data_IF_343960316003
#
_entry.id   IF_343960316003
#
_cell.length_a   1.000
_cell.length_b   1.000
_cell.length_c   1.000
_cell.angle_alpha   90.00
_cell.angle_beta   90.00
_cell.angle_gamma   90.00
#
_symmetry.space_group_name_H-M   'P 1'
#
loop_
_entity.id
_entity.type
_entity.pdbx_description
1 polymer ?
#
# COMPACT_ATOMS: atom_id res chain seq x y z
N UNK A 1 18.65 -7.44 -5.51
CA UNK A 1 19.55 -8.56 -5.18
C UNK A 1 20.99 -8.18 -3.99
N UNK A 2 20.87 -6.94 -3.35
CA UNK A 2 22.43 -6.57 -2.91
C UNK A 2 21.77 -5.99 -1.98
N UNK A 3 21.21 -6.37 -0.71
CA UNK A 3 20.39 -6.32 0.44
C UNK A 3 21.24 -7.28 1.47
N UNK A 4 21.52 -6.65 2.73
CA UNK A 4 21.64 -7.66 3.59
C UNK A 4 20.47 -8.84 4.12
N UNK A 5 19.41 -8.30 3.83
CA UNK A 5 18.45 -9.83 3.64
C UNK A 5 18.24 -10.62 2.90
N UNK A 6 18.62 -10.08 1.80
CA UNK A 6 18.98 -11.02 0.36
C UNK A 6 20.29 -12.03 0.77
N UNK A 7 21.47 -11.75 1.52
CA UNK A 7 22.42 -12.25 1.24
C UNK A 7 22.51 -13.80 2.44
N UNK A 8 21.92 -12.80 3.23
CA UNK A 8 21.31 -14.12 4.70
C UNK A 8 19.99 -14.90 4.27
N UNK A 9 19.13 -14.61 3.33
CA UNK A 9 18.26 -15.51 3.28
C UNK A 9 18.91 -16.79 1.72
N UNK A 10 19.59 -16.02 1.21
CA UNK A 10 20.50 -16.91 0.21
C UNK A 10 21.72 -17.76 1.16
N UNK A 11 22.13 -17.75 2.21
CA UNK A 11 22.84 -18.00 2.68
C UNK A 11 22.11 -19.40 3.40
N UNK A 12 20.84 -19.14 3.88
CA UNK A 12 19.88 -20.11 4.41
C UNK A 12 19.46 -20.85 3.93
N UNK A 13 19.47 -21.08 2.54
CA UNK A 13 19.26 -21.90 1.10
C UNK A 13 17.24 -21.30 0.94
N UNK A 14 16.91 -20.41 1.61
CA UNK A 14 15.26 -19.78 1.76
C UNK A 14 14.91 -18.93 0.39
N UNK A 15 16.01 -19.12 -0.36
CA UNK A 15 15.25 -17.90 -1.35
C UNK A 15 14.71 -19.09 -2.77
N UNK A 16 13.62 -18.87 -2.92
CA UNK A 16 12.94 -18.96 -3.82
C UNK A 16 13.27 -18.66 -5.41
N UNK A 17 13.70 -19.83 -6.66
CA UNK A 17 14.23 -19.62 -7.76
C UNK A 17 12.85 -19.05 -8.50
N UNK A 18 12.30 -18.13 -8.12
CA UNK A 18 10.83 -17.50 -9.54
C UNK A 18 11.07 -16.57 -9.80
N UNK A 19 10.03 -16.00 -11.21
CA UNK A 19 10.08 -15.50 -11.63
C UNK A 19 9.47 -14.49 -11.20
N UNK A 20 9.50 -13.27 -10.83
CA UNK A 20 9.11 -12.36 -9.76
C UNK A 20 8.39 -11.16 -10.88
N UNK A 21 7.13 -11.63 -10.58
CA UNK A 21 6.24 -10.45 -11.67
C UNK A 21 6.68 -9.39 -11.65
N UNK A 22 7.17 -8.64 -10.43
CA UNK A 22 7.52 -7.14 -10.08
C UNK A 22 6.36 -6.19 -9.14
N UNK A 23 5.44 -7.08 -9.44
CA UNK A 23 4.58 -6.26 -8.66
C UNK A 23 4.44 -6.92 -6.89
N UNK A 24 4.44 -5.66 -6.35
CA UNK A 24 4.62 -5.34 -5.20
C UNK A 24 3.38 -5.70 -4.00
N UNK A 25 2.45 -5.50 -4.70
CA UNK A 25 1.17 -6.02 -3.88
C UNK A 25 0.86 -7.71 -4.24
N UNK A 26 2.07 -8.02 -4.80
CA UNK A 26 1.48 -9.99 -5.06
C UNK A 26 2.08 -10.34 -3.62
N UNK A 27 1.20 -11.37 -3.66
CA UNK A 27 1.17 -12.42 -2.47
C UNK A 27 2.18 -13.70 -2.49
N UNK A 28 2.70 -13.70 -3.66
CA UNK A 28 3.46 -14.87 -3.62
C UNK A 28 5.16 -13.85 -2.86
N UNK A 29 5.33 -15.36 -1.92
CA UNK A 29 6.99 -15.45 -1.02
C UNK A 29 7.86 -15.69 -1.79
N UNK A 30 9.15 -14.72 -2.21
CA UNK A 30 9.81 -15.05 -2.92
C UNK A 30 10.86 -15.68 -1.94
N UNK A 31 10.54 -16.63 -1.32
CA UNK A 31 11.89 -16.92 0.12
C UNK A 31 10.54 -17.96 0.79
N UNK A 32 11.21 -18.94 1.22
CA UNK A 32 10.35 -20.00 2.51
C UNK A 32 10.53 -19.26 3.67
N UNK A 33 9.23 -18.43 3.94
CA UNK A 33 9.48 -18.14 5.57
C UNK A 33 9.74 -19.17 6.77
N UNK A 34 10.25 -18.51 8.02
CA UNK A 34 10.22 -18.95 9.26
C UNK A 34 9.17 -19.75 10.16
N UNK A 35 8.25 -18.62 9.62
CA UNK A 35 6.80 -18.57 10.27
C UNK A 35 5.61 -19.59 9.85
N UNK A 36 4.65 -20.09 9.58
CA UNK A 36 3.57 -20.06 8.61
C UNK A 36 3.52 -19.12 7.78
N UNK A 37 3.32 -19.85 6.54
CA UNK A 37 2.99 -18.61 5.17
C UNK A 37 1.81 -18.17 5.15
N UNK A 38 0.75 -19.09 6.03
CA UNK A 38 -0.70 -18.29 5.60
C UNK A 38 -0.92 -17.27 6.70
N UNK A 39 -0.11 -17.85 7.87
CA UNK A 39 0.15 -16.48 9.43
C UNK A 39 0.83 -14.96 8.59
N UNK A 40 1.47 -15.19 7.79
CA UNK A 40 2.75 -14.28 7.25
C UNK A 40 1.60 -13.33 5.91
N UNK A 41 0.89 -13.94 5.64
CA UNK A 41 -0.19 -13.47 3.87
C UNK A 41 -0.99 -12.87 4.85
N UNK A 42 -2.05 -13.49 6.21
CA UNK A 42 -2.86 -13.14 6.39
C UNK A 42 -2.36 -11.75 7.25
N UNK A 43 -1.71 -11.82 8.11
CA UNK A 43 -0.41 -10.48 9.13
C UNK A 43 -0.75 -9.48 8.16
N UNK A 44 -0.08 -9.59 6.71
CA UNK A 44 0.15 -8.55 5.74
C UNK A 44 -0.93 -8.13 5.35
N UNK A 45 -2.25 -8.57 4.96
CA UNK A 45 -3.89 -8.16 4.65
C UNK A 45 -4.26 -7.83 5.97
N UNK A 46 -3.92 -7.66 7.35
CA UNK A 46 -4.59 -6.95 8.17
C UNK A 46 -3.96 -5.51 8.32
N UNK A 47 -2.63 -5.55 8.21
CA UNK A 47 -1.78 -4.48 7.81
C UNK A 47 -2.42 -3.29 6.94
N UNK A 48 -2.87 -4.20 5.76
CA UNK A 48 -3.49 -3.38 4.55
C UNK A 48 -4.50 -2.49 4.55
N UNK A 49 -5.45 -3.52 5.41
CA UNK A 49 -6.80 -3.11 5.78
C UNK A 49 -6.63 -2.26 6.79
N UNK A 50 -6.05 -2.05 7.84
CA UNK A 50 -5.78 -1.45 8.92
C UNK A 50 -5.26 0.25 8.12
N UNK A 51 -4.21 0.41 7.45
CA UNK A 51 -3.44 1.32 7.42
C UNK A 51 -4.23 2.15 6.09
N UNK A 52 -4.64 1.55 5.06
CA UNK A 52 -5.41 1.58 3.97
C UNK A 52 -7.12 2.02 3.93
N UNK A 53 -7.71 2.10 5.29
CA UNK A 53 -9.26 2.12 5.41
C UNK A 53 -9.06 3.65 4.92
N UNK A 54 -10.15 3.86 4.59
CA UNK A 54 -10.24 5.50 4.11
C UNK A 54 -10.52 6.60 5.02
N UNK A 55 -10.73 6.30 6.46
CA UNK A 55 -10.39 7.08 7.57
C UNK A 55 -8.84 6.98 8.17
N UNK A 56 -8.60 6.45 8.38
CA UNK A 56 -6.92 6.02 8.86
C UNK A 56 -5.91 6.40 8.06
N UNK A 57 -6.12 6.32 6.57
CA UNK A 57 -5.77 7.14 5.50
C UNK A 57 -5.42 8.68 5.86
N UNK A 58 -6.49 9.12 5.69
CA UNK A 58 -7.27 10.39 5.87
C UNK A 58 -6.75 11.03 7.06
N UNK A 59 -6.67 10.51 7.98
CA UNK A 59 -5.92 11.08 9.47
C UNK A 59 -4.86 10.97 8.80
N UNK A 60 -3.64 10.33 8.71
CA UNK A 60 -2.51 10.22 8.36
C UNK A 60 -2.37 11.22 7.83
N UNK A 61 -2.81 11.64 6.56
CA UNK A 61 -2.86 12.88 5.27
C UNK A 61 -3.11 14.01 6.20
N UNK A 62 -4.27 14.25 6.69
CA UNK A 62 -4.39 15.59 7.78
C UNK A 62 -3.14 15.65 8.76
N UNK A 63 -2.14 14.89 9.17
CA UNK A 63 -0.98 15.02 10.22
C UNK A 63 -0.14 15.26 8.95
N UNK A 64 -0.26 15.20 8.06
CA UNK A 64 1.05 15.67 7.33
C UNK A 64 0.98 16.63 6.95
N UNK A 65 -0.46 16.96 6.19
CA UNK A 65 -0.90 18.39 5.74
C UNK A 65 -0.58 19.54 6.59
N UNK A 66 -0.76 19.34 7.79
CA UNK A 66 -0.96 20.14 8.87
C UNK A 66 0.86 20.81 9.23
N UNK A 67 2.02 19.67 9.07
CA UNK A 67 3.14 20.11 8.94
C UNK A 67 3.58 19.94 7.50
N UNK A 68 3.14 19.79 6.63
CA UNK A 68 3.82 19.98 5.12
C UNK A 68 4.40 21.77 4.93
N UNK A 69 5.51 21.97 3.91
CA UNK A 69 5.69 23.22 3.82
C UNK A 69 4.33 23.60 2.46
N UNK A 70 4.32 24.84 2.72
CA UNK A 70 3.04 25.49 1.25
C UNK A 70 3.79 25.06 0.39
N UNK A 71 2.85 24.51 -0.76
CA UNK A 71 3.07 23.82 -2.20
C UNK A 71 4.30 24.58 -2.83
N UNK A 72 4.74 23.93 -3.32
CA UNK A 72 6.44 23.94 -3.88
C UNK A 72 6.01 24.19 -5.71
N UNK A 73 4.50 23.71 -6.09
CA UNK A 73 4.19 23.96 -7.65
C UNK A 73 4.41 25.70 -7.79
N UNK A 74 5.35 25.92 -8.58
CA UNK A 74 6.28 26.37 -9.72
C UNK A 74 5.26 26.91 -10.88
N UNK A 75 4.47 27.01 -11.00
CA UNK A 75 4.02 26.83 -12.59
C UNK A 75 2.33 26.58 -12.97
N UNK A 76 1.73 26.98 -13.83
CA UNK A 76 0.37 27.02 -14.30
C UNK A 76 -0.43 25.72 -14.18
N UNK A 77 -1.48 25.95 -13.72
CA UNK A 77 -2.61 24.47 -13.34
C UNK A 77 -2.92 24.31 -15.56
N UNK A 78 -2.26 22.75 -15.32
CA UNK A 78 -2.89 22.33 -16.76
C UNK A 78 -4.60 21.85 -16.81
N UNK A 79 -5.05 21.39 -17.95
CA UNK A 79 -6.59 21.06 -18.47
C UNK A 79 -6.21 19.91 -17.52
N UNK A 80 -5.41 18.68 -17.71
CA UNK A 80 -5.70 18.00 -17.07
C UNK A 80 -5.83 17.38 -15.35
N UNK A 81 -5.19 18.74 -14.85
CA UNK A 81 -5.34 18.21 -13.60
C UNK A 81 -6.10 18.59 -12.92
N UNK A 82 -7.14 19.88 -13.46
CA UNK A 82 -8.70 19.79 -13.67
C UNK A 82 -9.47 18.66 -13.77
N UNK A 83 -9.35 18.11 -14.55
CA UNK A 83 -9.97 16.92 -15.11
C UNK A 83 -9.81 16.01 -14.02
N UNK A 84 -8.84 15.67 -13.58
CA UNK A 84 -8.32 14.85 -12.66
C UNK A 84 -9.49 14.81 -11.08
N UNK A 85 -9.36 16.49 -10.90
CA UNK A 85 -9.95 17.04 -9.47
C UNK A 85 -11.52 16.44 -9.60
N UNK A 86 -12.13 16.59 -10.99
CA UNK A 86 -13.62 16.71 -11.28
C UNK A 86 -13.67 14.80 -10.97
N UNK A 87 -12.80 13.98 -12.12
CA UNK A 87 -12.93 12.48 -11.45
C UNK A 87 -12.98 12.22 -9.94
N UNK A 88 -11.93 12.91 -9.19
CA UNK A 88 -11.22 12.45 -8.02
C UNK A 88 -13.29 12.57 -7.20
N UNK A 89 -13.63 13.85 -7.18
CA UNK A 89 -14.82 14.10 -6.83
C UNK A 89 -16.14 13.26 -7.21
N UNK A 90 -16.49 12.89 -8.34
CA UNK A 90 -17.16 11.87 -8.91
C UNK A 90 -17.19 10.59 -8.32
N UNK A 91 -15.87 9.66 -8.80
CA UNK A 91 -15.23 8.67 -8.38
C UNK A 91 -15.88 8.00 -6.56
N UNK A 92 -15.09 8.91 -5.58
CA UNK A 92 -14.73 9.01 -4.66
C UNK A 92 -15.97 9.55 -4.00
N UNK A 93 -16.37 10.76 -3.91
CA UNK A 93 -17.27 11.78 -3.77
C UNK A 93 -18.62 11.22 -3.96
N UNK A 94 -19.16 11.04 -4.70
CA UNK A 94 -20.31 10.64 -5.14
C UNK A 94 -20.49 9.10 -5.34
N UNK A 95 -19.86 8.41 -6.27
CA UNK A 95 -20.03 7.31 -6.32
C UNK A 95 -19.30 5.86 -5.41
N UNK A 96 -18.03 6.63 -4.29
CA UNK A 96 -17.41 5.87 -3.39
C UNK A 96 -18.16 5.62 -1.95
N UNK A 97 -17.93 4.09 -1.63
CA UNK A 97 -18.44 3.69 -0.83
C UNK A 97 -18.28 4.68 0.68
N UNK A 98 -17.06 5.57 0.66
CA UNK A 98 -16.05 5.98 1.81
C UNK A 98 -16.49 7.34 1.37
N UNK A 99 -17.80 7.77 0.93
CA UNK A 99 -18.01 9.05 0.50
C UNK A 99 -17.98 10.28 1.49
N UNK A 100 -18.50 9.69 2.77
CA UNK A 100 -18.44 10.25 3.97
C UNK A 100 -16.91 10.89 4.56
N UNK A 101 -15.85 10.17 4.34
CA UNK A 101 -14.73 10.16 4.95
C UNK A 101 -13.89 11.32 3.97
N UNK A 102 -14.15 11.30 2.68
CA UNK A 102 -14.02 12.02 1.61
C UNK A 102 -14.34 13.13 1.71
N UNK A 103 -15.71 13.38 1.25
CA UNK A 103 -15.64 14.81 1.91
C UNK A 103 -15.96 15.75 2.93
N UNK A 104 -15.16 14.90 3.85
CA UNK A 104 -14.54 15.97 5.61
C UNK A 104 -13.73 15.48 5.03
N UNK A 105 -12.78 14.92 4.58
CA UNK A 105 -11.50 15.78 4.45
C UNK A 105 -11.53 16.18 3.83
N UNK A 106 -12.15 15.98 2.18
CA UNK A 106 -12.17 17.35 1.30
C UNK A 106 -12.58 18.79 1.61
N UNK A 107 -13.29 18.46 2.88
CA UNK A 107 -13.80 20.31 2.87
C UNK A 107 -12.80 21.15 4.36
N UNK A 108 -12.37 19.76 4.65
CA UNK A 108 -10.83 20.55 5.59
C UNK A 108 -10.23 20.66 4.88
N UNK A 109 -9.40 20.19 3.69
CA UNK A 109 -8.52 20.39 2.97
C UNK A 109 -8.39 21.69 2.04
N UNK A 110 -9.61 22.20 1.58
CA UNK A 110 -9.88 23.25 1.29
C UNK A 110 -10.26 24.25 1.63
N UNK A 111 -10.84 24.34 3.40
CA UNK A 111 -10.84 25.27 4.53
C UNK A 111 -9.38 25.60 4.70
N UNK A 112 -8.94 24.67 5.61
CA UNK A 112 -7.42 24.32 6.66
C UNK A 112 -6.47 24.24 6.07
N UNK A 113 -6.11 23.62 4.94
CA UNK A 113 -5.30 23.22 4.13
C UNK A 113 -4.95 23.83 2.75
N UNK A 114 -5.49 24.91 2.80
CA UNK A 114 -5.46 25.58 1.48
C UNK A 114 -4.51 25.34 0.82
N UNK A 115 -3.04 26.20 1.18
CA UNK A 115 -1.85 26.38 0.64
C UNK A 115 -1.53 24.90 0.18
N UNK A 116 -1.88 23.28 0.32
CA UNK A 116 -1.53 21.95 0.14
C UNK A 116 -2.80 21.41 -0.90
N UNK A 117 -3.79 22.29 -0.69
CA UNK A 117 -4.84 21.58 -1.08
C UNK A 117 -4.55 20.55 -2.51
N UNK A 118 -3.73 21.08 -3.49
CA UNK A 118 -3.39 20.25 -4.38
C UNK A 118 -2.96 19.01 -3.96
N UNK A 119 -2.01 18.92 -2.90
CA UNK A 119 -1.18 17.72 -2.51
C UNK A 119 -2.24 17.03 -1.69
N UNK A 120 -3.15 17.67 -1.03
CA UNK A 120 -4.76 16.92 -0.73
C UNK A 120 -5.67 15.78 -1.74
N UNK A 121 -5.81 16.66 -2.87
CA UNK A 121 -6.34 15.95 -3.76
C UNK A 121 -5.54 14.44 -4.53
N UNK A 122 -4.39 14.86 -4.48
CA UNK A 122 -3.27 13.82 -4.80
C UNK A 122 -3.08 12.56 -3.85
N UNK A 123 -2.66 13.17 -2.67
CA UNK A 123 -3.28 12.11 -1.72
C UNK A 123 -4.38 11.47 -1.41
N UNK A 124 -5.67 12.07 -1.62
CA UNK A 124 -6.92 11.44 -1.76
C UNK A 124 -7.17 10.63 -2.81
N UNK A 125 -6.69 10.60 -4.31
CA UNK A 125 -6.41 10.09 -5.34
C UNK A 125 -5.60 8.34 -4.74
N UNK A 126 -4.61 8.51 -4.61
CA UNK A 126 -3.27 7.85 -3.98
C UNK A 126 -4.71 7.15 -3.33
N UNK A 127 -4.68 7.52 -1.70
CA UNK A 127 -5.58 6.37 -0.67
C UNK A 127 -6.36 5.69 -1.62
N UNK A 128 -7.60 6.49 -2.65
CA UNK A 128 -8.53 5.60 -2.83
C UNK A 128 -7.63 4.29 -3.79
N UNK A 129 -6.44 4.55 -4.86
CA UNK A 129 -5.80 3.72 -5.13
C UNK A 129 -5.33 2.83 -4.59
N UNK A 130 -4.45 3.12 -3.19
CA UNK A 130 -4.38 2.20 -2.23
C UNK A 130 -5.54 1.66 -1.21
N UNK A 131 -6.65 1.94 -1.50
CA UNK A 131 -7.92 1.49 -0.94
C UNK A 131 -8.41 0.17 -1.81
N UNK A 132 -8.38 0.41 -3.00
CA UNK A 132 -8.61 -0.31 -3.80
C UNK A 132 -7.80 -1.61 -4.29
N UNK A 133 -6.29 -1.25 -4.15
CA UNK A 133 -5.52 -2.20 -4.26
C UNK A 133 -5.47 -3.20 -3.00
N UNK A 134 -6.01 -2.92 -1.86
CA UNK A 134 -5.75 -3.72 -1.04
C UNK A 134 -7.68 -4.34 -0.71
N UNK A 135 -8.26 -4.10 -1.18
CA UNK A 135 -10.08 -4.77 -1.84
C UNK A 135 -9.18 -6.05 -2.47
N UNK A 136 -8.42 -5.90 -3.30
CA UNK A 136 -8.26 -6.79 -4.44
C UNK A 136 -6.98 -7.47 -3.90
N UNK A 137 -6.27 -7.60 -3.26
CA UNK A 137 -5.03 -8.23 -2.68
C UNK A 137 -5.90 -9.03 -1.29
N UNK A 138 -6.63 -8.12 -0.87
CA UNK A 138 -7.62 -9.15 0.25
C UNK A 138 -8.30 -10.34 -0.77
N UNK A 139 -8.95 -10.18 -1.63
CA UNK A 139 -10.12 -11.09 -2.09
C UNK A 139 -8.99 -11.63 -2.82
N UNK A 140 -7.83 -11.62 -3.58
CA UNK A 140 -7.47 -12.69 -4.05
C UNK A 140 -7.08 -13.82 -3.57
N UNK A 141 -7.01 -15.10 -3.76
CA UNK A 141 -6.65 -16.35 -3.16
C UNK A 141 -4.79 -16.17 -3.08
N UNK A 142 -4.11 -16.49 -2.15
CA UNK A 142 -2.75 -16.51 -2.57
C UNK A 142 -2.31 -18.11 -3.26
N UNK A 143 -1.51 -17.11 -4.57
CA UNK A 143 -0.95 -18.13 -5.79
C UNK A 143 0.25 -18.52 -5.71
N UNK A 144 0.49 -19.60 -5.13
CA UNK A 144 2.16 -19.87 -5.11
C UNK A 144 2.29 -21.16 -4.84
N UNK A 145 3.58 -22.26 -4.77
CA UNK A 145 3.78 -23.56 -4.15
C UNK A 145 4.12 -23.83 -2.93
N UNK A 146 3.96 -22.37 -2.21
CA UNK A 146 4.44 -22.25 -0.73
C UNK A 146 3.26 -22.88 -0.08
N UNK A 147 1.88 -22.66 -0.38
CA UNK A 147 0.96 -23.98 0.31
C UNK A 147 1.22 -25.15 0.70
N UNK A 148 2.30 -25.66 -0.71
CA UNK A 148 2.49 -27.30 -0.53
C UNK A 148 3.77 -27.37 0.16
N UNK A 149 4.51 -26.70 0.48
CA UNK A 149 5.95 -27.08 1.05
C UNK A 149 5.83 -26.41 2.50
N UNK A 150 5.16 -27.42 3.17
CA UNK A 150 5.12 -27.18 4.48
C UNK A 150 6.23 -27.75 5.69
N UNK A 151 7.71 -27.93 5.14
CA UNK A 151 8.72 -28.47 5.84
C UNK A 151 10.00 -27.25 5.65
N UNK A 152 10.13 -26.45 6.42
CA UNK A 152 11.56 -26.15 6.73
C UNK A 152 12.46 -27.46 6.25
N UNK A 153 13.80 -26.87 5.95
CA UNK A 153 14.59 -27.63 5.47
C UNK A 153 15.28 -28.23 7.20
N UNK A 154 15.82 -29.18 7.52
CA UNK A 154 16.50 -29.36 8.69
C UNK A 154 17.19 -28.42 9.25
N UNK A 155 18.03 -27.97 10.35
CA UNK A 155 18.43 -26.80 10.53
C UNK A 155 19.60 -27.75 10.49
N UNK A 156 20.87 -27.19 9.31
CA UNK A 156 22.16 -27.57 9.00
C UNK A 156 22.85 -27.22 11.08
N UNK A 157 22.88 -28.25 11.67
CA UNK A 157 23.76 -28.79 12.28
C UNK A 157 25.08 -28.34 12.42
N UNK A 158 25.17 -27.09 12.91
CA UNK A 158 26.10 -26.11 13.34
C UNK A 158 27.42 -27.58 14.29
N UNK A 159 27.97 -27.90 13.06
CA UNK A 159 28.88 -29.04 13.99
C UNK A 159 30.15 -27.83 13.68
N UNK A 160 31.03 -27.62 15.10
CA UNK A 160 32.20 -27.01 15.73
C UNK A 160 33.45 -26.57 13.95
#
# INVERSE_FOLDING_TARGET
>A
PNTQLYRRLQREGRLLNEDHSGDNMDLRLNFVPKMNPQKLIDGYRSILKRIYHPDAYYDRVRRYLAQAPPGIRKGPRRASDYKALVRSILKQGVFGDFRWSYWKFFLEAATRYRHTFDRAIIFAIMGHHFHTLTQIVCNSKPEGPNLSIAAPPPALSSRA
#
